data_IF_570328410785
#
_entry.id   IF_570328410785
#
_cell.length_a   1.000
_cell.length_b   1.000
_cell.length_c   1.000
_cell.angle_alpha   90.00
_cell.angle_beta   90.00
_cell.angle_gamma   90.00
#
_symmetry.space_group_name_H-M   'P 1'
#
loop_
_entity.id
_entity.type
_entity.pdbx_description
1 polymer ?
#
# COMPACT_ATOMS: atom_id res chain seq x y z
N UNK A 1 7.69 32.10 7.85
CA UNK A 1 6.98 30.60 7.84
C UNK A 1 6.02 30.19 8.03
N UNK A 2 5.91 30.08 6.44
CA UNK A 2 4.26 29.27 6.52
C UNK A 2 3.46 28.52 7.28
N UNK A 3 2.21 28.59 8.16
CA UNK A 3 1.73 27.75 8.73
C UNK A 3 0.33 27.48 8.39
N UNK A 4 -0.40 26.18 8.45
CA UNK A 4 -1.55 25.72 8.26
C UNK A 4 -2.42 26.28 9.42
N UNK A 5 -3.43 26.96 8.89
CA UNK A 5 -4.54 27.49 10.10
C UNK A 5 -5.92 27.30 9.51
N UNK A 6 -6.68 27.12 9.89
CA UNK A 6 -8.34 26.61 10.31
C UNK A 6 -8.87 28.07 10.22
N UNK A 7 -9.40 29.12 9.57
CA UNK A 7 -10.02 30.60 9.41
C UNK A 7 -11.39 30.02 9.31
N UNK A 8 -12.03 30.99 9.98
CA UNK A 8 -13.66 31.18 9.93
C UNK A 8 -13.98 32.73 9.24
N UNK A 9 -14.64 32.79 8.19
CA UNK A 9 -15.03 34.41 7.95
C UNK A 9 -16.10 35.08 8.78
N UNK A 10 -15.91 36.12 9.23
CA UNK A 10 -17.11 36.62 9.70
C UNK A 10 -17.65 38.00 9.65
N UNK A 11 -17.36 38.47 8.29
CA UNK A 11 -17.94 39.48 7.93
C UNK A 11 -17.47 39.81 6.67
N UNK A 12 -17.99 40.28 5.49
CA UNK A 12 -17.61 40.83 4.51
C UNK A 12 -17.72 42.46 4.75
N UNK A 13 -16.43 42.98 4.00
CA UNK A 13 -16.16 44.85 4.33
C UNK A 13 -17.34 45.23 2.85
N UNK A 14 -17.47 44.38 1.80
CA UNK A 14 -17.90 44.82 0.52
C UNK A 14 -17.02 45.83 0.14
N UNK A 15 -15.59 45.69 0.02
CA UNK A 15 -14.80 45.98 -0.61
C UNK A 15 -13.37 44.97 -1.61
N UNK A 16 -14.16 43.68 -1.47
CA UNK A 16 -13.28 42.61 -1.66
C UNK A 16 -13.27 41.74 -0.63
N UNK A 17 -13.07 42.61 0.21
CA UNK A 17 -12.16 41.50 1.58
C UNK A 17 -13.13 41.34 2.50
N UNK A 18 -13.06 40.21 3.11
CA UNK A 18 -13.38 39.40 4.46
C UNK A 18 -12.29 39.52 5.79
N UNK A 19 -13.40 39.50 6.73
CA UNK A 19 -12.62 39.93 8.19
C UNK A 19 -12.48 37.97 8.36
N UNK A 20 -11.61 37.68 9.17
CA UNK A 20 -11.36 36.26 9.36
C UNK A 20 -11.32 36.31 11.12
N UNK A 21 -11.29 34.94 11.47
CA UNK A 21 -11.13 34.65 12.68
C UNK A 21 -10.36 33.19 12.43
N UNK A 22 -9.54 32.65 13.61
CA UNK A 22 -9.33 31.70 14.20
C UNK A 22 -10.14 30.21 14.36
N UNK A 23 -10.40 29.33 13.71
CA UNK A 23 -11.53 28.61 13.85
C UNK A 23 -12.44 28.40 15.39
N UNK A 24 -13.41 28.76 15.57
CA UNK A 24 -13.40 28.74 17.29
C UNK A 24 -13.13 29.51 17.88
N UNK A 25 -12.13 30.65 17.89
CA UNK A 25 -11.66 31.34 18.34
C UNK A 25 -13.00 33.00 18.60
N UNK A 26 -12.80 34.34 19.91
CA UNK A 26 -13.74 34.94 19.95
C UNK A 26 -13.74 36.00 19.24
N UNK A 27 -12.45 36.39 18.87
CA UNK A 27 -12.04 37.71 18.37
C UNK A 27 -11.70 37.57 16.95
N UNK A 28 -11.83 38.77 16.29
CA UNK A 28 -11.48 38.65 14.50
C UNK A 28 -9.88 38.44 14.45
N UNK A 29 -9.08 38.08 13.57
CA UNK A 29 -7.62 37.96 14.01
C UNK A 29 -7.13 38.80 12.71
N UNK A 30 -7.79 38.91 11.46
CA UNK A 30 -7.40 39.54 10.27
C UNK A 30 -8.33 39.45 9.15
N UNK A 31 -7.61 40.03 8.43
CA UNK A 31 -8.45 40.07 7.05
C UNK A 31 -7.99 39.62 5.81
N UNK A 32 -8.90 38.55 4.90
CA UNK A 32 -8.51 38.30 3.81
C UNK A 32 -8.73 38.55 2.31
N UNK A 33 -8.39 38.59 1.18
CA UNK A 33 -9.09 39.10 -0.19
C UNK A 33 -10.12 38.15 -0.89
N UNK A 34 -10.80 38.30 -1.10
CA UNK A 34 -11.70 37.05 -1.78
C UNK A 34 -11.32 36.52 -2.81
N UNK A 35 -10.58 37.05 -3.66
CA UNK A 35 -9.84 36.09 -4.72
C UNK A 35 -8.65 35.13 -4.19
N UNK A 36 -8.47 34.82 -3.09
CA UNK A 36 -7.50 33.74 -2.28
C UNK A 36 -8.82 33.23 -1.97
N UNK A 37 -9.38 32.76 -1.61
CA UNK A 37 -10.52 32.21 -0.92
C UNK A 37 -10.91 30.97 -2.13
N UNK A 38 -11.52 31.72 -2.70
CA UNK A 38 -12.26 30.60 -4.30
C UNK A 38 -13.51 30.19 -3.25
N UNK A 39 -14.77 30.15 -4.59
CA UNK A 39 -15.84 29.21 -4.28
C UNK A 39 -16.89 30.39 -3.36
N UNK A 40 -17.79 29.61 -2.61
CA UNK A 40 -18.94 30.13 -1.99
C UNK A 40 -19.00 30.81 -1.06
N UNK A 41 -18.32 32.13 -0.93
CA UNK A 41 -18.57 32.68 0.50
C UNK A 41 -19.14 33.37 1.20
N UNK A 42 -19.28 32.94 2.42
CA UNK A 42 -20.34 32.95 3.75
C UNK A 42 -19.79 33.49 4.99
N UNK A 43 -20.46 33.97 5.93
CA UNK A 43 -20.45 34.00 6.95
C UNK A 43 -20.41 32.98 7.75
N UNK A 44 -19.17 32.20 9.17
CA UNK A 44 -19.13 31.25 9.58
C UNK A 44 -18.78 30.14 8.85
N UNK A 45 -18.55 30.09 7.02
CA UNK A 45 -17.93 29.21 6.40
C UNK A 45 -15.99 28.74 6.95
N UNK A 46 -15.92 28.01 7.42
CA UNK A 46 -14.00 27.72 7.35
C UNK A 46 -13.38 27.25 6.34
N UNK A 47 -12.19 28.01 6.26
CA UNK A 47 -11.11 27.31 5.29
C UNK A 47 -10.13 26.90 5.73
N UNK A 48 -9.60 25.79 6.07
CA UNK A 48 -8.40 25.68 5.76
C UNK A 48 -6.99 26.74 5.04
N UNK A 49 -6.49 27.39 5.33
CA UNK A 49 -5.25 28.21 4.06
C UNK A 49 -3.76 28.11 5.01
N UNK A 50 -2.79 28.53 4.04
CA UNK A 50 -1.73 28.55 4.71
C UNK A 50 -1.55 29.76 4.58
N UNK A 51 -0.71 30.39 5.89
CA UNK A 51 -0.67 31.59 6.14
C UNK A 51 1.42 31.98 6.61
N UNK A 52 1.59 32.95 6.77
CA UNK A 52 2.75 33.95 7.08
C UNK A 52 2.04 34.43 8.35
N UNK A 53 3.07 34.04 9.28
CA UNK A 53 3.00 35.21 10.65
C UNK A 53 4.23 35.60 10.69
N UNK A 54 3.95 37.22 10.43
CA UNK A 54 4.55 38.17 10.89
C UNK A 54 4.81 39.19 11.90
N UNK A 55 5.94 39.85 12.04
CA UNK A 55 5.59 40.82 13.84
C UNK A 55 3.84 41.60 13.43
N UNK A 56 3.90 42.09 12.27
CA UNK A 56 2.89 42.92 11.67
C UNK A 56 1.32 42.39 11.45
N UNK A 57 1.26 41.45 11.71
CA UNK A 57 0.66 40.15 11.69
C UNK A 57 0.31 38.77 11.09
N UNK A 58 -1.23 38.22 10.88
CA UNK A 58 -0.75 37.12 9.96
C UNK A 58 -1.78 37.42 8.34
N UNK A 59 -0.80 36.76 7.49
CA UNK A 59 -1.32 37.31 6.04
C UNK A 59 -1.31 35.59 5.48
N UNK A 60 -2.77 35.53 4.87
CA UNK A 60 -3.44 34.56 4.51
C UNK A 60 -2.69 34.35 2.65
N UNK A 61 -2.31 33.37 2.47
CA UNK A 61 -1.52 33.33 1.33
C UNK A 61 -2.45 32.44 0.33
N UNK A 62 -2.15 30.85 0.66
CA UNK A 62 -3.40 30.17 -0.01
C UNK A 62 -4.24 29.51 0.30
N UNK A 63 -5.97 29.37 -0.32
CA UNK A 63 -6.28 27.94 -0.14
C UNK A 63 -5.99 26.74 0.02
N UNK A 64 -5.75 25.88 1.16
CA UNK A 64 -5.05 24.28 1.25
C UNK A 64 -6.45 23.64 0.42
N UNK A 65 -6.75 23.62 -0.60
CA UNK A 65 -7.69 22.67 -1.03
C UNK A 65 -7.72 21.54 -0.28
N UNK A 66 -8.87 21.12 0.95
CA UNK A 66 -8.68 19.98 1.34
C UNK A 66 -9.08 19.03 -0.09
N UNK A 67 -7.98 17.82 0.67
CA UNK A 67 -8.13 16.67 -0.59
C UNK A 67 -9.65 16.41 -0.70
N UNK A 68 -10.39 16.18 -1.38
CA UNK A 68 -11.76 15.78 -1.91
C UNK A 68 -11.98 14.85 -0.97
N UNK A 69 -12.65 14.34 0.04
CA UNK A 69 -13.32 13.39 0.11
C UNK A 69 -13.61 12.52 -0.59
N UNK A 70 -12.66 11.40 -1.21
CA UNK A 70 -13.08 10.58 -2.04
C UNK A 70 -14.54 9.95 -1.32
N UNK A 71 -15.72 10.71 -2.13
CA UNK A 71 -17.06 9.65 -2.01
C UNK A 71 -16.70 8.36 -2.14
N UNK A 72 -17.19 7.44 -1.19
CA UNK A 72 -17.16 6.36 -0.81
C UNK A 72 -18.18 5.59 -2.35
N UNK A 73 -17.97 5.39 -3.32
CA UNK A 73 -18.35 4.96 -4.46
C UNK A 73 -18.26 3.21 -3.99
N UNK A 74 -19.11 2.69 -3.12
CA UNK A 74 -19.59 1.60 -2.93
C UNK A 74 -20.35 1.01 -3.57
N UNK A 75 -20.79 1.48 -4.96
CA UNK A 75 -21.33 1.48 -6.24
C UNK A 75 -20.70 1.72 -7.39
N UNK A 76 -20.02 0.68 -8.13
CA UNK A 76 -19.43 1.17 -9.39
C UNK A 76 -20.76 1.78 -10.62
N UNK A 77 -20.94 2.55 -10.57
CA UNK A 77 -22.04 3.23 -11.65
C UNK A 77 -21.70 2.65 -12.70
N UNK A 78 -21.77 1.43 -14.15
CA UNK A 78 -21.51 1.06 -15.05
C UNK A 78 -22.15 2.17 -16.31
N UNK A 79 -21.22 3.05 -16.74
CA UNK A 79 -21.99 3.34 -17.08
C UNK A 79 -22.04 2.98 -18.74
N UNK A 80 -23.17 2.31 -18.87
CA UNK A 80 -23.26 1.20 -20.43
C UNK A 80 -23.35 2.09 -21.49
N UNK A 81 -22.81 1.93 -23.11
CA UNK A 81 -22.60 2.85 -24.07
C UNK A 81 -23.55 3.74 -24.71
N UNK A 82 -24.45 3.09 -23.98
CA UNK A 82 -25.91 4.05 -24.82
C UNK A 82 -26.47 3.28 -25.58
N UNK A 83 -25.45 1.91 -26.42
CA UNK A 83 -25.84 1.24 -27.26
C UNK A 83 -26.65 0.14 -26.70
N UNK A 84 -27.96 -0.06 -27.67
CA UNK A 84 -28.60 -1.40 -27.10
C UNK A 84 -28.05 -2.66 -27.46
N UNK A 85 -27.97 -3.89 -26.52
CA UNK A 85 -27.05 -4.65 -26.51
C UNK A 85 -27.88 -6.15 -27.43
N UNK A 86 -27.45 -6.48 -28.28
CA UNK A 86 -28.00 -7.38 -29.24
C UNK A 86 -27.14 -8.75 -28.49
N UNK A 87 -28.31 -9.60 -27.81
CA UNK A 87 -27.49 -11.11 -27.59
C UNK A 87 -27.03 -12.11 -28.61
N UNK A 88 -26.06 -12.03 -29.14
CA UNK A 88 -25.62 -13.15 -29.62
C UNK A 88 -25.72 -14.57 -28.96
N UNK A 89 -26.80 -15.19 -28.81
CA UNK A 89 -26.61 -16.79 -28.58
C UNK A 89 -25.95 -17.30 -29.19
N UNK A 90 -25.08 -18.35 -29.04
CA UNK A 90 -24.49 -18.98 -30.18
C UNK A 90 -25.03 -20.62 -29.20
N UNK A 91 -26.04 -21.22 -30.08
CA UNK A 91 -26.22 -22.84 -29.70
C UNK A 91 -25.52 -23.65 -30.02
N UNK A 92 -24.57 -23.90 -29.89
CA UNK A 92 -23.37 -25.13 -30.15
C UNK A 92 -24.81 -26.76 -30.12
N UNK A 93 -24.87 -27.19 -31.22
CA UNK A 93 -25.35 -28.21 -31.67
C UNK A 93 -25.17 -29.70 -30.54
N UNK A 94 -26.19 -29.84 -29.66
CA UNK A 94 -26.25 -31.31 -29.05
C UNK A 94 -25.57 -32.42 -29.74
N UNK A 95 -24.47 -33.21 -29.71
CA UNK A 95 -23.69 -34.54 -30.42
C UNK A 95 -24.56 -35.34 -30.11
N UNK A 96 -25.68 -36.07 -30.58
CA UNK A 96 -25.94 -37.08 -29.69
C UNK A 96 -24.69 -38.37 -30.27
N UNK A 97 -24.69 -39.13 -29.19
CA UNK A 97 -23.59 -40.48 -28.84
C UNK A 97 -24.89 -41.77 -29.82
N UNK A 98 -24.69 -41.92 -30.09
CA UNK A 98 -24.95 -43.21 -31.27
C UNK A 98 -24.47 -44.20 -30.22
N UNK A 99 -25.00 -45.27 -30.23
CA UNK A 99 -25.05 -46.65 -29.70
C UNK A 99 -23.97 -47.34 -30.25
N UNK A 100 -22.36 -48.41 -29.52
CA UNK A 100 -21.44 -48.80 -30.18
C UNK A 100 -22.27 -49.90 -30.59
N UNK A 101 -21.50 -50.14 -32.03
CA UNK A 101 -22.02 -51.67 -32.87
C UNK A 101 -20.64 -52.43 -32.93
N UNK A 102 -20.36 -53.71 -32.22
CA UNK A 102 -19.56 -54.08 -32.40
C UNK A 102 -19.16 -55.01 -33.80
N UNK A 103 -17.75 -55.23 -33.93
CA UNK A 103 -16.94 -56.23 -34.72
C UNK A 103 -17.84 -56.76 -36.42
N UNK A 104 -16.66 -56.66 -37.10
CA UNK A 104 -16.77 -57.29 -38.43
C UNK A 104 -16.39 -56.57 -39.79
N UNK A 105 -15.48 -57.23 -40.11
CA UNK A 105 -13.96 -56.61 -41.25
C UNK A 105 -14.34 -56.88 -42.58
N UNK A 106 -14.01 -55.36 -43.60
CA UNK A 106 -13.93 -55.77 -44.78
C UNK A 106 -13.08 -54.68 -45.41
N UNK A 107 -11.94 -54.39 -46.59
CA UNK A 107 -11.37 -53.45 -47.17
C UNK A 107 -12.64 -53.25 -48.14
N UNK A 108 -11.95 -51.88 -48.62
CA UNK A 108 -12.54 -51.11 -49.69
C UNK A 108 -11.90 -49.71 -50.03
N UNK A 109 -12.25 -48.91 -51.14
CA UNK A 109 -10.79 -48.66 -51.28
C UNK A 109 -10.72 -46.98 -51.44
N UNK A 110 -10.09 -46.09 -51.45
CA UNK A 110 -9.46 -44.70 -51.66
C UNK A 110 -10.41 -43.91 -52.03
N UNK A 111 -11.22 -42.91 -51.65
CA UNK A 111 -11.61 -41.60 -51.46
C UNK A 111 -10.41 -40.63 -51.11
N UNK A 112 -10.18 -39.85 -52.66
CA UNK A 112 -9.03 -39.00 -52.53
C UNK A 112 -10.21 -37.57 -52.50
N UNK A 113 -10.12 -36.93 -51.07
CA UNK A 113 -10.60 -35.77 -50.21
C UNK A 113 -9.41 -34.82 -49.51
N UNK A 114 -9.05 -33.64 -50.27
CA UNK A 114 -7.89 -32.63 -49.33
C UNK A 114 -8.73 -32.47 -48.34
N UNK A 115 -7.24 -32.95 -46.93
CA UNK A 115 -7.78 -32.92 -45.69
C UNK A 115 -7.21 -31.23 -45.95
N UNK A 116 -8.36 -30.35 -45.55
CA UNK A 116 -8.05 -28.64 -45.43
C UNK A 116 -7.01 -28.42 -44.83
N UNK A 117 -5.90 -27.94 -45.12
CA UNK A 117 -4.49 -27.62 -43.75
C UNK A 117 -5.25 -26.89 -43.16
N UNK A 118 -5.31 -27.02 -41.90
CA UNK A 118 -5.75 -25.87 -40.76
C UNK A 118 -4.73 -24.89 -40.82
N UNK A 119 -4.74 -23.49 -40.89
CA UNK A 119 -3.67 -22.46 -41.36
C UNK A 119 -2.76 -22.71 -39.29
N UNK A 120 -1.85 -23.13 -40.27
CA UNK A 120 -0.97 -23.43 -39.30
C UNK A 120 -0.40 -21.89 -38.80
N UNK A 121 -0.79 -21.84 -37.69
CA UNK A 121 -0.60 -20.86 -36.71
C UNK A 121 0.38 -20.46 -36.87
N UNK A 122 1.00 -19.21 -37.56
CA UNK A 122 2.51 -18.42 -37.96
C UNK A 122 2.89 -18.88 -36.77
N UNK A 123 3.97 -19.29 -37.30
CA UNK A 123 5.25 -19.44 -35.83
C UNK A 123 5.74 -18.46 -35.14
N UNK A 124 4.81 -17.94 -33.70
CA UNK A 124 4.50 -17.42 -32.64
C UNK A 124 6.52 -17.71 -31.85
N UNK A 125 7.40 -17.10 -32.34
CA UNK A 125 8.62 -17.30 -31.95
C UNK A 125 8.43 -16.71 -30.44
N UNK A 126 8.52 -17.15 -29.48
CA UNK A 126 8.70 -16.89 -28.33
C UNK A 126 9.67 -15.54 -27.97
N UNK A 127 9.02 -14.39 -27.78
CA UNK A 127 10.15 -13.56 -27.59
C UNK A 127 10.84 -13.85 -26.02
N UNK A 128 12.50 -13.26 -26.46
CA UNK A 128 13.48 -13.90 -25.67
C UNK A 128 12.76 -13.72 -24.50
N UNK A 129 13.45 -14.48 -23.19
CA UNK A 129 12.81 -14.78 -21.99
C UNK A 129 13.55 -13.49 -21.29
N UNK A 130 13.11 -12.59 -20.94
CA UNK A 130 13.92 -11.99 -19.88
C UNK A 130 14.22 -12.51 -18.70
N UNK A 131 14.92 -11.85 -17.95
CA UNK A 131 15.59 -12.53 -16.27
C UNK A 131 14.37 -12.26 -15.12
N UNK A 132 14.06 -13.43 -14.39
CA UNK A 132 12.63 -13.38 -13.53
C UNK A 132 13.65 -13.72 -12.06
N UNK A 133 13.30 -12.32 -11.65
CA UNK A 133 14.42 -12.53 -10.27
C UNK A 133 13.40 -13.28 -9.37
N UNK A 134 14.29 -13.77 -8.39
CA UNK A 134 13.17 -14.58 -7.50
C UNK A 134 12.50 -13.56 -6.75
N UNK A 135 11.14 -13.96 -6.33
CA UNK A 135 10.33 -13.54 -5.16
C UNK A 135 11.45 -13.37 -3.87
N UNK A 136 10.96 -12.27 -3.58
CA UNK A 136 11.26 -11.78 -1.64
C UNK A 136 10.46 -12.22 -0.87
N UNK A 137 11.42 -12.84 0.27
CA UNK A 137 10.46 -13.63 1.38
C UNK A 137 10.34 -12.60 2.22
N UNK A 138 9.12 -12.89 2.58
CA UNK A 138 8.46 -12.35 3.98
C UNK A 138 9.17 -12.82 5.15
N UNK A 139 9.22 -11.17 6.33
CA UNK A 139 10.26 -11.52 7.39
C UNK A 139 8.90 -12.46 8.31
N UNK A 140 9.87 -13.66 8.86
CA UNK A 140 9.50 -14.57 9.54
C UNK A 140 9.73 -14.31 11.15
N UNK A 141 9.98 -13.67 12.03
CA UNK A 141 10.19 -12.67 13.07
C UNK A 141 9.83 -14.40 14.30
N UNK A 142 11.11 -14.57 14.72
CA UNK A 142 10.83 -15.92 15.71
C UNK A 142 10.50 -14.99 17.06
N UNK A 143 10.80 -15.92 18.58
CA UNK A 143 9.88 -15.51 19.52
C UNK A 143 10.89 -15.79 20.32
N UNK A 144 12.46 -15.69 20.11
CA UNK A 144 13.28 -15.83 21.31
C UNK A 144 13.36 -14.56 22.71
N UNK A 145 13.48 -13.48 22.19
CA UNK A 145 13.22 -12.50 23.26
C UNK A 145 12.14 -12.53 24.43
N UNK A 146 11.04 -12.54 23.29
CA UNK A 146 9.05 -11.99 23.97
C UNK A 146 9.40 -13.51 24.81
N UNK A 147 9.93 -15.44 24.51
CA UNK A 147 9.45 -16.09 24.81
C UNK A 147 10.46 -15.79 26.11
N UNK A 148 11.81 -15.63 26.07
CA UNK A 148 12.35 -15.57 27.62
C UNK A 148 11.70 -14.82 28.37
N UNK A 149 11.26 -13.36 28.03
CA UNK A 149 10.58 -12.30 28.73
C UNK A 149 9.35 -13.18 29.78
N UNK A 150 8.46 -13.49 28.96
CA UNK A 150 7.07 -14.31 28.94
C UNK A 150 7.58 -15.61 30.54
N UNK A 151 8.73 -16.54 29.87
CA UNK A 151 8.99 -17.46 30.91
C UNK A 151 9.66 -17.07 32.04
N UNK A 152 10.45 -15.79 32.30
CA UNK A 152 10.79 -15.31 33.44
C UNK A 152 10.13 -14.88 34.46
N UNK A 153 8.55 -14.57 34.07
CA UNK A 153 7.76 -14.23 34.73
C UNK A 153 6.43 -15.08 35.30
N UNK A 154 6.28 -15.03 36.65
CA UNK A 154 5.17 -15.69 37.58
C UNK A 154 4.18 -16.46 36.62
N UNK A 155 3.55 -17.21 36.34
CA UNK A 155 1.97 -17.92 35.69
C UNK A 155 1.48 -16.70 35.60
N UNK A 156 1.07 -16.45 36.70
CA UNK A 156 0.26 -14.97 37.07
C UNK A 156 0.06 -13.76 36.09
N UNK A 157 1.63 -13.65 35.89
CA UNK A 157 1.66 -12.32 35.50
C UNK A 157 1.59 -12.82 33.44
N UNK A 158 2.30 -13.99 33.52
CA UNK A 158 2.48 -14.37 31.77
C UNK A 158 1.26 -14.14 30.79
N UNK A 159 -0.05 -14.48 31.55
CA UNK A 159 -1.16 -14.26 30.97
C UNK A 159 -1.38 -12.49 30.75
N UNK A 160 -1.27 -12.30 31.78
CA UNK A 160 -1.52 -10.44 31.73
C UNK A 160 -0.70 -9.97 30.54
N UNK A 161 0.87 -10.32 30.69
CA UNK A 161 1.21 -9.85 28.94
C UNK A 161 1.58 -10.51 28.06
N UNK A 162 0.87 -11.13 27.50
CA UNK A 162 0.37 -11.94 26.52
C UNK A 162 -0.96 -10.93 25.74
N UNK A 163 -1.47 -11.15 26.96
CA UNK A 163 -2.73 -10.37 26.43
C UNK A 163 -2.66 -8.89 26.22
N UNK A 164 -1.40 -8.16 26.98
CA UNK A 164 -1.23 -6.72 26.93
C UNK A 164 -0.16 -6.68 25.52
N UNK A 165 0.27 -7.85 25.17
CA UNK A 165 1.50 -7.53 23.61
C UNK A 165 0.21 -7.68 22.26
N UNK A 166 -1.05 -8.32 22.68
CA UNK A 166 -2.06 -9.11 21.39
C UNK A 166 -3.01 -7.65 20.89
N UNK A 167 -3.69 -6.80 22.71
CA UNK A 167 -4.34 -5.93 22.25
C UNK A 167 -4.25 -4.71 23.32
N UNK A 168 -2.80 -4.54 23.86
CA UNK A 168 -2.42 -3.55 24.70
C UNK A 168 -3.13 -3.32 25.98
N UNK A 169 -3.13 -2.11 26.60
CA UNK A 169 -3.78 -2.33 27.67
C UNK A 169 -4.94 -1.96 27.84
N UNK A 170 -5.58 -1.69 26.78
CA UNK A 170 -7.22 -1.74 26.67
C UNK A 170 -7.74 -3.37 26.62
N UNK A 171 -7.20 -4.33 26.22
CA UNK A 171 -7.79 -5.64 26.26
C UNK A 171 -7.32 -6.36 27.40
N UNK A 172 -6.34 -5.85 27.87
CA UNK A 172 -5.74 -6.23 30.12
C UNK A 172 -6.97 -5.39 30.57
N UNK A 173 -7.26 -4.43 30.61
CA UNK A 173 -8.32 -3.89 30.93
C UNK A 173 -9.42 -4.60 30.78
N UNK A 174 -10.20 -4.87 30.00
CA UNK A 174 -11.27 -5.86 29.47
C UNK A 174 -11.24 -7.00 29.80
N UNK A 175 -10.43 -7.84 29.77
CA UNK A 175 -10.18 -8.48 30.48
C UNK A 175 -10.54 -8.86 32.03
N UNK A 176 -9.72 -7.87 32.43
CA UNK A 176 -10.19 -7.86 34.13
C UNK A 176 -11.41 -7.79 34.30
N UNK A 177 -12.22 -6.90 33.33
CA UNK A 177 -13.23 -6.96 33.17
C UNK A 177 -14.27 -7.37 33.68
N UNK A 178 -13.99 -8.05 32.21
CA UNK A 178 -14.75 -9.69 32.60
C UNK A 178 -14.64 -10.75 33.28
N UNK A 179 -13.14 -11.05 33.64
CA UNK A 179 -13.14 -12.09 34.60
C UNK A 179 -13.90 -11.25 36.10
N UNK A 180 -13.54 -10.19 36.40
CA UNK A 180 -14.30 -9.89 37.70
C UNK A 180 -16.20 -10.17 37.33
N UNK A 181 -16.30 -9.41 36.29
CA UNK A 181 -18.03 -9.80 35.97
C UNK A 181 -18.63 -10.99 36.13
N UNK A 182 -17.70 -12.38 36.15
CA UNK A 182 -17.59 -13.84 36.01
C UNK A 182 -17.25 -13.95 37.46
N UNK A 183 -16.19 -13.24 38.40
CA UNK A 183 -16.19 -13.98 40.09
C UNK A 183 -17.08 -13.65 40.88
N UNK A 184 -18.33 -12.27 40.29
CA UNK A 184 -19.29 -11.69 41.24
C UNK A 184 -20.59 -12.83 40.70
N UNK A 185 -20.48 -13.03 39.68
CA UNK A 185 -21.50 -14.30 39.25
C UNK A 185 -21.59 -15.28 40.06
N UNK A 186 -19.89 -16.39 40.51
CA UNK A 186 -19.49 -16.78 40.97
C UNK A 186 -19.48 -16.80 42.55
N UNK A 187 -19.66 -15.55 42.92
CA UNK A 187 -19.66 -15.31 44.37
C UNK A 187 -18.09 -15.28 45.07
N UNK A 188 -17.11 -15.32 44.01
CA UNK A 188 -15.76 -15.25 44.73
C UNK A 188 -15.41 -13.83 45.05
N UNK A 189 -14.26 -12.95 45.37
CA UNK A 189 -13.84 -12.48 45.48
C UNK A 189 -12.84 -11.85 44.45
N UNK A 190 -13.28 -10.33 44.32
CA UNK A 190 -12.96 -9.33 42.79
C UNK A 190 -11.34 -9.40 42.79
N UNK A 191 -10.70 -9.38 41.58
CA UNK A 191 -9.29 -9.17 41.06
C UNK A 191 -9.41 -7.49 41.47
N UNK A 192 -8.33 -6.99 41.91
CA UNK A 192 -7.94 -5.79 41.85
C UNK A 192 -7.14 -5.45 40.57
N UNK A 193 -8.65 -4.64 39.73
CA UNK A 193 -8.19 -4.00 38.78
C UNK A 193 -6.81 -3.47 38.14
N UNK A 194 -6.94 -2.37 38.60
CA UNK A 194 -6.21 -1.36 38.58
C UNK A 194 -4.26 -1.95 39.00
N UNK A 195 -4.16 -3.18 40.11
CA UNK A 195 -3.01 -3.95 40.23
C UNK A 195 -2.34 -4.39 39.00
N UNK A 196 -3.55 -5.21 38.25
CA UNK A 196 -3.44 -5.92 36.96
C UNK A 196 -2.74 -4.80 35.74
N UNK A 197 -3.51 -3.69 35.62
CA UNK A 197 -3.21 -2.39 34.59
C UNK A 197 -1.81 -2.01 34.80
N UNK A 198 -1.60 -1.54 36.09
CA UNK A 198 -0.30 -0.99 36.72
C UNK A 198 0.91 -2.19 36.42
N UNK A 199 0.86 -3.34 36.40
CA UNK A 199 1.64 -4.38 35.92
C UNK A 199 1.70 -4.64 34.55
N UNK A 200 0.77 -4.30 33.51
CA UNK A 200 0.61 -4.39 32.03
C UNK A 200 1.35 -3.13 31.57
N UNK A 201 1.10 -1.77 32.27
CA UNK A 201 2.00 -0.73 31.75
C UNK A 201 3.51 -1.19 32.06
N UNK A 202 3.79 -1.51 33.27
CA UNK A 202 5.47 -1.60 33.47
C UNK A 202 5.94 -2.92 32.46
N UNK A 203 5.49 -3.83 32.37
CA UNK A 203 6.08 -5.24 31.58
C UNK A 203 6.15 -4.40 29.82
N UNK A 204 4.47 -4.05 29.27
CA UNK A 204 5.00 -3.14 28.35
C UNK A 204 5.83 -2.92 27.59
N UNK A 205 6.86 -1.78 27.96
CA UNK A 205 7.81 -1.59 27.38
C UNK A 205 8.87 -2.61 27.01
N UNK A 206 8.96 -3.33 28.41
CA UNK A 206 10.45 -4.62 27.76
C UNK A 206 10.00 -5.32 26.80
N UNK A 207 8.36 -5.64 26.66
CA UNK A 207 8.20 -7.05 25.77
C UNK A 207 8.47 -5.92 24.59
N UNK A 208 7.66 -4.54 24.07
CA UNK A 208 7.94 -4.47 22.77
C UNK A 208 9.52 -4.26 22.50
N UNK A 209 10.42 -4.01 23.02
CA UNK A 209 11.67 -3.86 22.73
C UNK A 209 12.48 -5.92 22.33
N UNK A 210 11.43 -6.43 23.32
CA UNK A 210 12.06 -8.18 22.83
C UNK A 210 11.24 -8.12 21.49
N UNK A 211 10.02 -7.71 21.33
CA UNK A 211 9.25 -8.08 19.73
C UNK A 211 9.88 -7.96 18.90
N UNK A 212 10.39 -6.06 18.96
CA UNK A 212 11.44 -5.53 18.21
C UNK A 212 12.32 -6.27 17.49
N UNK A 213 13.45 -6.35 19.03
CA UNK A 213 14.65 -7.83 18.76
C UNK A 213 14.33 -8.83 17.64
N UNK A 214 13.43 -9.64 18.25
CA UNK A 214 13.18 -10.77 17.28
C UNK A 214 12.81 -10.59 16.19
N UNK A 215 12.11 -9.40 15.68
CA UNK A 215 12.28 -9.01 14.18
C UNK A 215 13.36 -8.38 13.55
N UNK A 216 13.95 -7.65 13.95
CA UNK A 216 15.50 -7.02 14.22
C UNK A 216 16.43 -8.09 13.41
N UNK A 217 16.61 -9.07 14.52
CA UNK A 217 17.44 -10.58 14.02
C UNK A 217 16.81 -11.23 13.30
N UNK A 218 15.36 -11.73 13.10
CA UNK A 218 14.65 -12.47 11.85
C UNK A 218 15.41 -11.65 10.10
N UNK A 219 15.51 -10.27 10.67
CA UNK A 219 15.21 -8.99 9.45
C UNK A 219 16.94 -9.14 9.27
N UNK A 220 18.20 -9.59 9.96
CA UNK A 220 20.00 -9.59 9.99
C UNK A 220 19.79 -10.44 9.15
N UNK A 221 19.47 -12.11 9.82
CA UNK A 221 19.83 -13.38 9.05
C UNK A 221 18.64 -13.33 7.98
N UNK A 222 18.08 -12.82 7.37
CA UNK A 222 16.97 -13.03 5.85
C UNK A 222 17.71 -11.75 4.76
N UNK A 223 18.73 -10.66 5.40
CA UNK A 223 18.74 -9.51 5.03
C UNK A 223 18.71 -9.64 3.15
N UNK A 224 19.47 -10.12 2.75
CA UNK A 224 19.98 -10.60 1.20
C UNK A 224 18.28 -10.89 0.54
N UNK A 225 17.44 -11.84 1.23
CA UNK A 225 16.34 -12.58 0.15
C UNK A 225 15.12 -11.63 1.35
N UNK A 226 14.67 -10.97 1.69
CA UNK A 226 14.12 -10.30 2.70
C UNK A 226 13.43 -9.30 1.51
N UNK A 227 12.21 -9.05 1.82
CA UNK A 227 11.32 -7.95 1.32
C UNK A 227 11.82 -6.63 1.85
N UNK A 228 11.72 -5.69 0.79
CA UNK A 228 12.00 -4.20 1.10
C UNK A 228 11.10 -3.62 1.85
N UNK A 229 9.37 -4.44 1.89
CA UNK A 229 8.66 -3.30 2.92
C UNK A 229 8.51 -4.22 4.14
N UNK A 230 9.64 -5.53 4.12
CA UNK A 230 9.38 -5.28 5.77
C UNK A 230 10.37 -5.19 6.15
N UNK A 231 11.87 -5.07 5.13
CA UNK A 231 12.88 -4.30 6.12
C UNK A 231 12.65 -3.17 6.65
N UNK A 232 11.71 -2.29 5.38
CA UNK A 232 11.34 -0.78 5.80
C UNK A 232 10.60 -0.93 7.44
N UNK A 233 9.48 -1.68 6.95
CA UNK A 233 8.66 -1.66 8.73
C UNK A 233 9.43 -2.66 9.87
N UNK A 234 10.85 -2.61 9.87
CA UNK A 234 11.69 -3.28 11.07
C UNK A 234 12.45 -1.79 11.86
N UNK A 235 12.82 -1.17 10.38
CA UNK A 235 13.45 0.03 10.47
C UNK A 235 12.23 0.99 11.23
N UNK A 236 11.20 1.23 10.94
CA UNK A 236 10.09 2.34 10.95
C UNK A 236 10.20 1.75 12.69
N UNK A 237 9.91 0.72 12.93
CA UNK A 237 9.61 0.01 14.10
C UNK A 237 11.14 0.23 15.58
N UNK A 238 11.83 0.45 14.80
CA UNK A 238 13.21 0.99 15.45
C UNK A 238 13.54 2.40 15.79
N UNK A 239 12.21 3.56 15.15
CA UNK A 239 12.11 4.64 15.81
C UNK A 239 10.80 4.72 16.76
N UNK A 240 10.55 3.46 17.69
CA UNK A 240 9.06 3.48 18.42
C UNK A 240 10.11 4.09 19.60
N UNK A 241 9.95 5.23 20.69
CA UNK A 241 10.39 5.57 21.40
C UNK A 241 10.67 4.49 22.67
N UNK A 242 10.26 3.59 23.19
CA UNK A 242 10.66 2.42 23.92
C UNK A 242 11.60 1.75 23.39
N UNK A 243 12.03 1.69 22.12
CA UNK A 243 13.08 0.94 21.54
C UNK A 243 14.37 1.82 20.90
N UNK A 244 13.91 3.32 20.58
CA UNK A 244 14.99 3.99 20.78
C UNK A 244 15.72 4.15 22.67
N UNK A 245 14.94 4.25 23.34
CA UNK A 245 15.51 4.74 24.72
C UNK A 245 16.57 3.38 24.96
N UNK A 246 16.17 2.57 24.32
CA UNK A 246 17.12 0.89 24.98
C UNK A 246 18.38 1.56 24.28
N UNK A 247 19.47 1.12 24.98
CA UNK A 247 21.29 1.32 24.14
C UNK A 247 21.42 0.04 23.54
N UNK A 248 20.97 -1.45 23.61
CA UNK A 248 21.25 -2.42 23.29
C UNK A 248 20.13 -2.65 22.05
N UNK A 249 19.40 -1.87 21.59
CA UNK A 249 19.01 -2.01 20.22
C UNK A 249 19.80 -0.90 18.82
N UNK A 250 20.28 0.11 19.63
CA UNK A 250 20.86 1.01 18.60
C UNK A 250 21.83 0.81 17.64
N UNK A 251 22.74 -0.51 18.08
CA UNK A 251 23.77 -0.73 17.13
C UNK A 251 22.76 -1.53 16.00
N UNK A 252 21.90 -2.35 16.72
CA UNK A 252 21.53 -3.00 15.53
C UNK A 252 20.06 -2.64 14.65
N UNK A 253 19.58 -1.15 15.01
CA UNK A 253 18.82 -0.03 14.59
C UNK A 253 19.47 0.59 12.76
N UNK A 254 21.13 1.02 14.06
CA UNK A 254 21.85 1.54 13.04
C UNK A 254 22.47 0.45 11.43
N UNK A 255 22.64 -0.47 11.89
CA UNK A 255 22.79 -1.49 10.87
C UNK A 255 21.78 -1.91 10.05
N UNK A 256 20.17 -2.23 10.42
CA UNK A 256 19.19 -1.89 9.66
C UNK A 256 19.27 -1.16 8.61
N UNK A 257 19.50 0.41 9.43
CA UNK A 257 18.95 1.52 8.57
C UNK A 257 20.19 1.59 7.68
N UNK A 258 21.36 1.54 7.52
CA UNK A 258 22.53 1.13 6.66
C UNK A 258 22.00 0.45 5.82
N UNK A 259 21.68 -1.01 6.15
CA UNK A 259 21.06 -1.90 4.99
C UNK A 259 20.13 -1.90 4.15
N UNK A 260 18.91 -0.99 4.92
CA UNK A 260 17.80 -0.47 4.21
C UNK A 260 18.19 0.41 2.87
N UNK A 261 19.17 1.12 3.27
CA UNK A 261 19.21 2.11 2.17
C UNK A 261 20.28 1.25 1.25
N UNK A 262 21.10 0.38 1.44
CA UNK A 262 21.90 -0.24 0.73
C UNK A 262 20.83 -1.19 -0.24
N UNK A 263 19.98 -1.47 0.31
CA UNK A 263 18.83 -2.13 -0.55
C UNK A 263 18.33 -1.58 -1.60
N UNK A 264 17.95 -0.28 -1.38
CA UNK A 264 16.97 0.15 -2.06
C UNK A 264 18.06 0.69 -3.17
N UNK A 265 18.84 0.90 -3.26
CA UNK A 265 20.30 1.29 -4.11
C UNK A 265 20.44 0.04 -4.87
N UNK A 266 20.60 -0.96 -4.29
CA UNK A 266 20.71 -1.81 -5.01
C UNK A 266 18.95 -2.74 -5.79
N UNK A 267 18.40 -2.72 -5.66
CA UNK A 267 16.74 -3.09 -6.17
C UNK A 267 16.30 -2.14 -7.17
N UNK A 268 16.85 -0.62 -6.69
CA UNK A 268 16.98 0.54 -7.73
C UNK A 268 17.57 0.36 -8.85
N UNK A 269 18.80 0.37 -8.89
CA UNK A 269 20.05 -0.50 -9.77
C UNK A 269 19.34 -1.22 -10.70
N UNK A 270 18.73 -2.96 -10.21
CA UNK A 270 17.98 -3.43 -10.48
C UNK A 270 16.85 -3.27 -11.11
N UNK A 271 15.85 -2.50 -10.97
CA UNK A 271 14.76 -1.89 -11.49
C UNK A 271 14.84 -1.42 -13.32
N UNK A 272 15.84 -0.53 -12.82
CA UNK A 272 16.55 -0.09 -14.24
C UNK A 272 17.25 -0.58 -15.39
N UNK A 273 17.98 -1.67 -14.78
CA UNK A 273 18.55 -2.94 -15.63
C UNK A 273 17.18 -3.88 -15.81
N UNK A 274 15.89 -4.13 -14.94
CA UNK A 274 15.03 -5.00 -15.85
C UNK A 274 13.98 -3.95 -17.04
N UNK A 275 14.19 -2.68 -16.89
CA UNK A 275 13.66 -1.55 -17.86
C UNK A 275 14.73 -1.78 -18.73
N UNK A 276 15.75 -1.41 -19.06
CA UNK A 276 16.95 -1.55 -20.29
C UNK A 276 16.74 -2.72 -20.85
N UNK A 277 16.55 -3.95 -20.04
CA UNK A 277 16.83 -4.88 -20.75
C UNK A 277 14.98 -5.71 -21.29
N UNK A 278 13.98 -4.72 -20.77
CA UNK A 278 12.67 -5.49 -21.56
C UNK A 278 12.58 -3.84 -22.42
N UNK A 279 13.32 -3.11 -22.89
CA UNK A 279 13.23 -1.92 -23.83
C UNK A 279 14.42 -2.41 -25.12
N UNK A 280 15.58 -3.68 -24.57
CA UNK A 280 16.26 -4.17 -25.37
C UNK A 280 15.37 -5.12 -26.20
N UNK A 281 14.75 -6.39 -25.87
CA UNK A 281 14.11 -7.04 -26.27
C UNK A 281 12.70 -6.43 -26.44
N UNK A 282 12.70 -5.12 -27.38
CA UNK A 282 11.49 -4.45 -27.35
C UNK A 282 9.98 -5.01 -26.96
N UNK A 283 10.19 -5.83 -25.77
CA UNK A 283 8.92 -5.64 -24.83
C UNK A 283 8.62 -4.16 -24.28
N UNK A 284 8.08 -3.15 -24.91
CA UNK A 284 7.90 -1.70 -24.65
C UNK A 284 6.30 -2.00 -23.36
N UNK A 285 5.19 -2.62 -23.72
CA UNK A 285 4.16 -2.97 -22.42
C UNK A 285 4.57 -3.55 -21.52
N UNK A 286 6.03 -4.49 -21.04
CA UNK A 286 6.62 -4.79 -20.16
C UNK A 286 7.36 -3.78 -19.29
N UNK A 287 8.36 -2.88 -20.42
CA UNK A 287 8.38 -2.59 -19.75
C UNK A 287 8.33 -1.07 -19.25
N UNK A 288 6.91 -0.54 -19.35
CA UNK A 288 5.70 0.41 -19.18
C UNK A 288 5.26 -0.35 -17.59
N UNK A 289 4.90 -1.02 -17.81
CA UNK A 289 4.21 -1.70 -16.37
C UNK A 289 5.44 -2.04 -14.98
N UNK A 290 6.59 -2.72 -15.85
CA UNK A 290 7.97 -2.25 -14.71
C UNK A 290 8.35 -0.88 -14.44
N UNK A 291 8.20 0.21 -15.37
CA UNK A 291 8.42 1.70 -14.73
C UNK A 291 7.51 2.21 -14.10
N UNK A 292 6.23 1.54 -14.25
CA UNK A 292 5.27 1.73 -12.70
C UNK A 292 5.07 1.64 -11.69
N UNK A 293 5.94 0.37 -11.26
CA UNK A 293 6.47 0.26 -9.92
C UNK A 293 7.76 0.64 -9.30
N UNK A 294 7.90 1.97 -9.51
CA UNK A 294 8.83 1.70 -8.31
C UNK A 294 9.30 1.85 -7.04
N UNK A 295 10.83 1.09 -6.69
CA UNK A 295 10.67 0.35 -5.54
C UNK A 295 11.17 2.04 -4.44
N UNK A 296 11.85 3.20 -4.91
CA UNK A 296 11.90 4.38 -4.63
C UNK A 296 10.80 5.35 -5.21
N UNK A 297 9.67 5.69 -4.37
CA UNK A 297 8.87 6.88 -4.97
C UNK A 297 9.30 8.25 -4.99
N UNK A 298 10.68 8.72 -4.32
CA UNK A 298 11.14 9.76 -4.37
C UNK A 298 12.21 9.83 -5.25
N UNK A 299 12.65 8.80 -6.15
CA UNK A 299 13.78 8.62 -7.33
C UNK A 299 12.60 8.32 -8.61
N UNK A 300 12.81 9.42 -9.69
CA UNK A 300 11.93 9.70 -11.01
C UNK A 300 12.45 8.44 -11.81
N UNK A 301 12.17 8.37 -12.77
CA UNK A 301 12.63 7.38 -13.70
C UNK A 301 14.18 8.39 -14.66
N UNK A 302 15.02 7.73 -15.06
CA UNK A 302 16.12 8.53 -15.37
C UNK A 302 15.62 8.62 -17.63
N UNK A 303 15.67 10.35 -17.61
CA UNK A 303 14.95 10.94 -18.49
C UNK A 303 15.24 9.56 -19.82
N UNK A 304 16.52 9.52 -19.96
CA UNK A 304 16.90 8.40 -21.16
C UNK A 304 16.19 7.54 -21.31
N UNK A 305 16.00 6.34 -20.11
CA UNK A 305 15.47 5.43 -20.41
C UNK A 305 13.77 6.06 -20.62
N UNK A 306 13.23 6.74 -20.31
CA UNK A 306 12.07 7.43 -20.74
C UNK A 306 11.74 7.72 -22.20
N UNK A 307 13.12 8.53 -22.75
CA UNK A 307 12.96 8.87 -23.77
C UNK A 307 13.47 7.71 -24.86
N UNK A 308 14.30 6.40 -24.34
CA UNK A 308 14.15 5.23 -25.23
C UNK A 308 12.82 4.57 -25.33
N UNK A 309 11.80 4.95 -24.58
CA UNK A 309 10.77 3.84 -24.29
C UNK A 309 9.46 4.49 -25.07
N UNK A 310 10.10 5.70 -24.85
CA UNK A 310 8.99 6.89 -26.03
C UNK A 310 9.35 6.75 -27.20
N UNK A 311 10.90 6.32 -27.92
CA UNK A 311 11.34 6.30 -29.38
C UNK A 311 10.66 4.88 -29.68
N UNK A 312 10.91 3.90 -28.62
CA UNK A 312 10.49 2.45 -29.61
C UNK A 312 8.68 2.40 -29.76
N UNK A 313 8.20 2.96 -29.15
CA UNK A 313 6.62 3.48 -29.07
C UNK A 313 6.15 4.73 -30.03
N UNK A 314 6.88 5.34 -30.50
CA UNK A 314 7.12 6.08 -31.87
C UNK A 314 7.31 5.23 -33.02
N UNK A 315 8.20 4.41 -33.31
CA UNK A 315 8.85 4.10 -34.06
C UNK A 315 8.13 2.25 -34.24
N UNK A 316 7.14 2.28 -33.92
CA UNK A 316 5.99 0.71 -33.77
C UNK A 316 4.71 1.47 -34.82
N UNK A 317 4.44 2.93 -33.98
CA UNK A 317 3.64 3.74 -34.75
C UNK A 317 3.57 4.05 -35.94
N UNK A 318 4.72 4.26 -36.72
CA UNK A 318 4.82 4.32 -37.96
C UNK A 318 5.27 2.98 -39.01
N UNK A 319 5.18 1.88 -38.74
CA UNK A 319 4.86 1.17 -39.44
C UNK A 319 3.80 0.84 -40.25
N UNK A 320 3.86 1.00 -41.80
CA UNK A 320 2.71 0.64 -42.56
C UNK A 320 2.12 -0.30 -42.27
N UNK A 321 0.56 -0.14 -41.90
CA UNK A 321 0.17 -1.55 -42.07
C UNK A 321 -0.17 -1.73 -43.07
N UNK A 322 0.53 -2.64 -44.15
CA UNK A 322 0.71 -3.22 -45.63
C UNK A 322 -0.95 -3.58 -45.33
N UNK A 323 -1.79 -3.70 -45.43
CA UNK A 323 -3.19 -3.73 -45.98
C UNK A 323 -2.91 -4.74 -47.25
N UNK A 324 -2.78 -5.90 -46.84
CA UNK A 324 -2.93 -7.18 -48.07
C UNK A 324 -3.93 -7.24 -48.49
N UNK A 325 -4.46 -6.64 -49.53
CA UNK A 325 -5.43 -6.97 -49.69
C UNK A 325 -5.44 -6.98 -51.54
N UNK A 326 -4.51 -8.68 -51.96
CA UNK A 326 -4.85 -8.75 -53.20
C UNK A 326 -5.94 -9.71 -53.96
#
# INVERSE_FOLDING_TARGET
>A
MSRRLDIELTSNRNDGTWTWRAAGAKSPKGVVREEILGGDLRVGRVFKVEAEVDIDGIEVLSVVAGREKNQKFDTLEILGSGREFEPVTQKLARREKGPRKDKGPKRGPKGDGPRGERPQRRNFVNPPELPKRPAAKRLKAKRVHRAAIIDALPAEHQAVAERALTGGLKAVRDAVKAQNDQLKKDGKPLIPADGVVTLAQDLLPKLRVAEWLDKAEAAKADLETLDLRDLRSVVVGSDDPMVVRDESTRVLAAELKAALKSKIESEQSQWLADIAAAIDVQRVVRALKVSSASPDTSRPLKEEIASSTRRQFSGDRQRPITSGYD
#
